data_IF_599393177247
#
_entry.id   IF_599393177247
#
_cell.length_a   1.000
_cell.length_b   1.000
_cell.length_c   1.000
_cell.angle_alpha   90.00
_cell.angle_beta   90.00
_cell.angle_gamma   90.00
#
_symmetry.space_group_name_H-M   'P 1'
#
loop_
_entity.id
_entity.type
_entity.pdbx_description
1 polymer ?
#
# COMPACT_ATOMS: atom_id res chain seq x y z
N UNK A 1 51.94 13.51 22.92
CA UNK A 1 50.15 13.39 23.04
C UNK A 1 50.06 12.15 24.29
N UNK A 2 49.24 12.82 24.99
CA UNK A 2 48.48 11.52 25.87
C UNK A 2 47.42 11.12 25.72
N UNK A 3 46.61 10.05 24.96
CA UNK A 3 45.65 9.50 24.85
C UNK A 3 45.13 9.56 25.89
N UNK A 4 43.59 10.11 26.00
CA UNK A 4 42.48 10.21 27.08
C UNK A 4 41.99 8.60 26.75
N UNK A 5 41.66 7.79 28.49
CA UNK A 5 40.96 6.49 28.16
C UNK A 5 39.57 6.63 27.81
N UNK A 6 38.89 6.27 27.62
CA UNK A 6 37.04 6.21 27.07
C UNK A 6 37.02 5.59 28.33
N UNK A 7 35.37 5.59 28.99
CA UNK A 7 34.79 4.33 30.06
C UNK A 7 34.45 3.62 29.26
N UNK A 8 34.42 2.26 30.03
CA UNK A 8 33.71 1.29 29.35
C UNK A 8 32.34 1.58 29.81
N UNK A 9 31.27 0.87 28.41
CA UNK A 9 29.77 1.07 28.41
C UNK A 9 29.29 -0.14 29.70
N UNK A 10 28.43 0.70 30.14
CA UNK A 10 27.23 -0.13 31.21
C UNK A 10 26.76 -1.25 30.67
N UNK A 11 26.35 -1.02 28.87
CA UNK A 11 24.98 -1.89 28.60
C UNK A 11 25.88 -2.55 27.63
N UNK A 12 25.76 -4.15 27.60
CA UNK A 12 25.69 -5.31 26.98
C UNK A 12 25.11 -5.01 25.48
N UNK A 13 26.02 -4.65 24.35
CA UNK A 13 24.93 -4.98 23.15
C UNK A 13 24.13 -6.11 23.20
N UNK A 14 22.85 -5.83 22.62
CA UNK A 14 22.39 -6.98 22.67
C UNK A 14 22.60 -7.75 21.61
N UNK A 15 22.75 -9.18 21.43
CA UNK A 15 22.44 -10.14 20.16
C UNK A 15 21.45 -10.36 19.11
N UNK A 16 21.16 -9.58 18.36
CA UNK A 16 19.68 -8.97 17.53
C UNK A 16 19.72 -10.15 17.07
N UNK A 17 21.00 -11.29 16.33
CA UNK A 17 20.88 -11.96 15.56
C UNK A 17 19.72 -13.13 15.58
N UNK A 18 19.18 -13.04 16.83
CA UNK A 18 18.31 -14.48 17.52
C UNK A 18 16.57 -13.74 18.08
N UNK A 19 16.54 -12.31 17.66
CA UNK A 19 15.13 -12.37 17.66
C UNK A 19 14.43 -11.88 16.51
N UNK A 20 13.50 -12.54 16.64
CA UNK A 20 12.74 -12.81 15.68
C UNK A 20 12.03 -11.34 15.76
N UNK A 21 12.01 -10.38 14.53
CA UNK A 21 10.82 -9.64 14.59
C UNK A 21 8.93 -10.35 14.62
N UNK A 22 9.00 -9.15 15.75
CA UNK A 22 7.34 -9.60 15.89
C UNK A 22 7.01 -8.16 14.49
N UNK A 23 5.97 -8.93 13.72
CA UNK A 23 5.61 -8.74 12.65
C UNK A 23 3.96 -8.33 13.12
N UNK A 24 3.56 -7.52 13.14
CA UNK A 24 2.36 -6.39 13.44
C UNK A 24 1.71 -7.01 12.25
N UNK A 25 0.18 -7.33 12.31
CA UNK A 25 -0.87 -7.80 11.50
C UNK A 25 -0.93 -7.19 10.46
N UNK A 26 -0.56 -5.94 10.50
CA UNK A 26 -0.36 -4.99 8.70
C UNK A 26 0.61 -5.00 8.60
N UNK A 27 1.43 -6.05 8.41
CA UNK A 27 2.50 -5.83 7.79
C UNK A 27 2.34 -6.07 5.98
N UNK A 28 3.10 -4.59 5.39
CA UNK A 28 2.82 -4.48 4.10
C UNK A 28 3.34 -6.26 3.25
N UNK A 29 2.17 -6.63 2.29
CA UNK A 29 2.58 -7.36 1.67
C UNK A 29 3.83 -7.76 0.36
N UNK A 30 4.48 -8.32 0.50
CA UNK A 30 5.65 -8.28 -0.57
C UNK A 30 6.02 -9.97 -1.03
N UNK A 31 6.98 -9.73 -2.26
CA UNK A 31 7.59 -10.71 -2.86
C UNK A 31 6.55 -11.36 -3.62
N UNK A 32 6.48 -12.87 -4.01
CA UNK A 32 5.54 -13.59 -4.59
C UNK A 32 4.19 -13.20 -4.68
N UNK A 33 3.95 -13.06 -3.32
CA UNK A 33 2.83 -12.50 -2.93
C UNK A 33 2.13 -11.86 -3.20
N UNK A 34 2.77 -10.33 -2.63
CA UNK A 34 2.35 -8.96 -3.65
C UNK A 34 2.07 -9.32 -5.50
N UNK A 35 2.94 -10.21 -6.01
CA UNK A 35 2.56 -10.18 -7.37
C UNK A 35 1.35 -11.00 -7.72
N UNK A 36 1.04 -11.90 -7.24
CA UNK A 36 -0.17 -12.71 -7.38
C UNK A 36 -1.33 -11.57 -6.89
N UNK A 37 -1.14 -11.00 -5.71
CA UNK A 37 -2.28 -10.38 -5.88
C UNK A 37 -2.25 -9.27 -6.18
N UNK A 38 -1.39 -8.62 -6.83
CA UNK A 38 -1.44 -7.41 -7.91
C UNK A 38 -2.09 -7.75 -8.99
N UNK A 39 -2.01 -9.70 -9.74
CA UNK A 39 -2.60 -10.20 -10.80
C UNK A 39 -4.30 -10.22 -10.46
N UNK A 40 -4.49 -10.75 -9.40
CA UNK A 40 -6.09 -11.11 -8.76
C UNK A 40 -6.87 -9.53 -8.70
N UNK A 41 -6.17 -8.90 -8.20
CA UNK A 41 -6.55 -7.70 -8.38
C UNK A 41 -6.69 -6.85 -9.57
N UNK A 42 -5.87 -6.39 -10.33
CA UNK A 42 -6.10 -6.38 -11.99
C UNK A 42 -6.79 -6.92 -12.58
N UNK A 43 -6.86 -7.85 -12.45
CA UNK A 43 -8.17 -8.78 -12.75
C UNK A 43 -9.46 -8.62 -12.56
N UNK A 44 -9.45 -8.25 -11.29
CA UNK A 44 -10.95 -8.24 -10.59
C UNK A 44 -11.80 -6.62 -11.25
N UNK A 45 -10.54 -5.70 -11.47
CA UNK A 45 -10.43 -4.29 -11.70
C UNK A 45 -10.93 -4.32 -13.70
N UNK A 46 -10.76 -5.15 -14.09
CA UNK A 46 -10.83 -5.46 -15.65
C UNK A 46 -9.80 -4.55 -16.03
N UNK A 47 -8.38 -4.73 -15.71
CA UNK A 47 -7.71 -3.48 -15.94
C UNK A 47 -7.57 -2.18 -16.49
N UNK A 48 -8.64 -1.59 -15.72
CA UNK A 48 -8.57 -0.30 -15.30
C UNK A 48 -8.58 0.20 -13.86
N UNK A 49 -7.36 1.75 -14.23
CA UNK A 49 -7.38 2.43 -12.88
C UNK A 49 -8.60 3.07 -12.15
N UNK A 50 -9.08 2.43 -10.74
CA UNK A 50 -10.39 2.45 -10.30
C UNK A 50 -10.73 3.87 -10.05
N UNK A 51 -9.81 4.91 -10.26
CA UNK A 51 -10.05 6.38 -9.84
C UNK A 51 -9.81 7.10 -11.22
N UNK A 52 -9.73 6.87 -12.53
CA UNK A 52 -9.59 7.92 -13.75
C UNK A 52 -10.15 6.78 -14.72
N UNK A 53 -10.82 5.92 -14.27
CA UNK A 53 -11.37 4.53 -15.25
C UNK A 53 -10.75 4.61 -16.58
N UNK A 54 -9.17 4.83 -16.87
CA UNK A 54 -8.72 4.74 -18.13
C UNK A 54 -8.27 3.06 -17.92
N UNK A 55 -7.93 2.32 -18.98
CA UNK A 55 -7.54 0.79 -18.94
C UNK A 55 -5.62 1.35 -18.86
N UNK A 56 -5.26 0.50 -18.46
CA UNK A 56 -3.82 0.27 -18.21
C UNK A 56 -3.19 -1.01 -18.13
N UNK A 57 -1.87 -1.49 -18.54
CA UNK A 57 -1.56 -2.36 -18.62
C UNK A 57 -0.90 -2.48 -17.02
N UNK A 58 -1.14 -4.66 -17.08
CA UNK A 58 -0.16 -5.01 -15.67
C UNK A 58 1.18 -4.14 -15.12
N UNK A 59 1.87 -3.47 -16.44
CA UNK A 59 2.85 -3.41 -15.99
C UNK A 59 2.92 -2.10 -15.33
N UNK A 60 2.31 -1.06 -16.23
CA UNK A 60 2.00 0.47 -15.81
C UNK A 60 0.89 0.71 -14.67
N UNK A 61 0.11 -0.19 -14.55
CA UNK A 61 -0.51 -0.05 -12.94
C UNK A 61 0.64 -0.81 -11.81
N UNK A 62 -0.43 0.19 -10.58
CA UNK A 62 0.05 -0.50 -9.44
C UNK A 62 -0.87 -1.04 -8.46
N UNK A 63 -0.39 -1.61 -7.60
CA UNK A 63 -1.68 -2.19 -6.78
C UNK A 63 -1.38 -1.08 -5.12
N UNK A 64 -2.18 -0.99 -4.74
CA UNK A 64 -2.30 0.88 -3.88
C UNK A 64 -3.37 -0.33 -2.87
N UNK A 65 -3.17 0.82 -1.67
CA UNK A 65 -4.10 0.25 -0.34
C UNK A 65 -5.32 1.96 -0.68
N UNK A 66 -6.85 1.82 -0.83
CA UNK A 66 -7.70 3.19 -0.70
C UNK A 66 -7.59 3.42 0.97
N UNK A 67 -7.71 2.84 1.25
CA UNK A 67 -6.97 3.53 2.97
C UNK A 67 -5.41 2.74 3.20
N UNK A 68 -4.66 3.80 2.90
CA UNK A 68 -2.73 3.51 2.93
C UNK A 68 -2.55 2.99 4.95
N UNK A 69 -1.49 2.28 4.80
CA UNK A 69 -1.22 1.45 5.85
C UNK A 69 -0.88 2.13 7.13
N UNK A 70 -0.30 3.43 6.69
CA UNK A 70 0.37 4.08 7.45
C UNK A 70 -0.64 4.74 8.47
N UNK A 71 -2.45 4.93 7.75
CA UNK A 71 -3.58 5.20 8.50
C UNK A 71 -4.45 4.21 8.63
N UNK A 72 -4.19 3.22 9.22
CA UNK A 72 -4.21 1.89 9.47
C UNK A 72 -5.29 0.91 8.63
N UNK A 73 -5.30 1.29 7.39
CA UNK A 73 -5.30 0.25 6.46
C UNK A 73 -5.07 -1.13 6.69
N UNK A 74 -5.65 -2.24 6.21
CA UNK A 74 -5.28 -3.89 6.06
C UNK A 74 -4.23 -4.25 4.38
N UNK A 75 -4.63 -5.32 4.43
CA UNK A 75 -3.98 -5.71 3.24
C UNK A 75 -5.29 -7.05 2.57
N UNK A 76 -6.55 -6.44 3.18
CA UNK A 76 -7.71 -6.89 2.46
C UNK A 76 -8.08 -6.50 1.12
N UNK A 77 -8.72 -7.43 0.18
CA UNK A 77 -8.67 -7.64 -1.19
C UNK A 77 -9.63 -5.98 -1.35
N UNK A 78 -10.44 -5.88 -0.21
CA UNK A 78 -11.62 -5.09 -0.65
C UNK A 78 -10.84 -3.62 0.04
N UNK A 79 -10.04 -3.76 0.77
CA UNK A 79 -8.96 -2.32 0.41
C UNK A 79 -7.92 -2.18 -0.66
N UNK A 80 -7.80 -2.81 -1.08
CA UNK A 80 -6.61 -2.81 -2.42
C UNK A 80 -7.06 -2.87 -3.71
N UNK A 81 -6.55 -1.90 -4.79
CA UNK A 81 -6.85 -1.87 -5.99
C UNK A 81 -5.88 -1.58 -6.88
N UNK A 82 -6.41 -1.99 -7.84
CA UNK A 82 -5.64 -0.91 -9.36
C UNK A 82 -5.17 0.15 -9.68
N UNK A 83 -4.43 0.93 -9.78
CA UNK A 83 -3.85 2.15 -9.97
C UNK A 83 -3.23 2.26 -10.89
N UNK A 84 -3.66 3.68 -11.57
CA UNK A 84 -2.60 4.07 -12.86
C UNK A 84 -1.38 4.92 -11.76
N UNK A 85 0.08 4.95 -12.93
CA UNK A 85 1.00 5.97 -12.52
C UNK A 85 0.56 6.69 -11.54
N UNK A 86 -0.13 7.80 -12.51
CA UNK A 86 -0.34 8.88 -12.73
C UNK A 86 -1.18 9.29 -11.39
N UNK A 87 -2.31 8.29 -11.37
CA UNK A 87 -3.21 8.45 -9.86
C UNK A 87 -2.30 8.45 -8.27
N UNK A 88 -1.91 6.90 -9.05
CA UNK A 88 -1.14 6.24 -7.68
C UNK A 88 -0.10 7.68 -7.05
N UNK A 89 0.73 8.37 -7.81
CA UNK A 89 1.70 9.37 -7.54
C UNK A 89 0.84 10.40 -7.45
N UNK A 90 -0.56 10.69 -6.80
CA UNK A 90 -1.16 11.93 -7.16
C UNK A 90 -1.57 11.67 -5.84
N UNK A 91 -2.17 10.52 -5.55
CA UNK A 91 -2.71 9.85 -3.83
C UNK A 91 -1.47 10.21 -3.12
N UNK A 92 -0.34 9.47 -3.26
CA UNK A 92 0.69 9.45 -2.31
C UNK A 92 1.19 10.67 -2.27
N UNK A 93 0.85 11.87 -3.18
CA UNK A 93 1.78 13.09 -3.08
C UNK A 93 0.56 13.83 -2.22
N UNK A 94 -0.45 13.44 -2.44
CA UNK A 94 -2.21 14.00 -1.34
C UNK A 94 -2.11 13.91 0.34
N UNK A 95 -2.34 12.20 0.57
CA UNK A 95 -1.15 11.98 1.44
C UNK A 95 -0.05 12.06 2.61
N UNK A 96 0.65 12.66 1.86
CA UNK A 96 2.29 12.96 2.52
C UNK A 96 1.67 14.25 2.75
N UNK A 97 1.22 15.22 2.05
CA UNK A 97 0.88 16.50 2.34
C UNK A 97 -0.24 16.92 3.37
N UNK A 98 -1.07 16.09 3.39
CA UNK A 98 -2.20 16.05 4.35
C UNK A 98 -2.00 15.56 6.21
N UNK A 99 -0.84 14.61 5.97
CA UNK A 99 -0.83 13.29 7.31
C UNK A 99 -1.95 12.84 7.05
N UNK A 100 -3.23 12.35 6.14
CA UNK A 100 -4.11 11.90 6.34
C UNK A 100 -4.71 11.14 5.27
N UNK A 101 -5.72 10.36 4.95
CA UNK A 101 -6.09 8.77 4.34
C UNK A 101 -6.46 10.23 2.71
N UNK A 102 -6.42 9.76 2.00
CA UNK A 102 -6.73 10.58 0.69
C UNK A 102 -8.01 10.80 0.38
N UNK A 103 -9.25 11.67 0.54
CA UNK A 103 -10.54 11.91 0.33
C UNK A 103 -11.15 11.60 -0.69
N UNK A 104 -9.73 11.85 -1.76
CA UNK A 104 -10.74 11.45 -3.34
C UNK A 104 -10.56 10.13 -3.44
N UNK A 105 -9.63 9.31 -3.08
CA UNK A 105 -9.82 8.13 -3.21
C UNK A 105 -10.74 7.11 -2.14
N UNK A 106 -11.37 7.43 -1.32
CA UNK A 106 -12.63 7.67 -0.57
C UNK A 106 -13.73 7.40 -1.23
N UNK A 107 -13.66 8.46 -2.31
CA UNK A 107 -15.12 8.88 -2.46
C UNK A 107 -15.04 8.15 -4.05
N UNK A 108 -13.77 7.33 -4.62
CA UNK A 108 -14.20 6.42 -5.44
C UNK A 108 -14.61 5.33 -5.02
N UNK A 109 -16.32 4.13 -5.21
CA UNK A 109 -16.93 3.29 -5.30
C UNK A 109 -15.94 2.40 -6.03
N UNK A 110 -15.64 1.43 -5.70
CA UNK A 110 -15.26 0.10 -6.58
C UNK A 110 -16.25 -0.34 -7.20
N UNK A 111 -16.20 -0.67 -8.42
CA UNK A 111 -17.69 -0.72 -9.60
C UNK A 111 -16.99 -2.21 -9.67
N UNK A 112 -17.98 -3.42 -8.77
CA UNK A 112 -18.04 -4.74 -8.77
C UNK A 112 -18.72 -4.81 -10.31
N UNK A 113 -18.11 -5.18 -11.40
CA UNK A 113 -18.41 -5.78 -12.73
C UNK A 113 -19.18 -6.88 -12.48
N UNK A 114 -20.49 -7.50 -12.02
CA UNK A 114 -21.07 -8.36 -11.62
C UNK A 114 -22.56 -8.56 -11.70
N UNK A 115 -23.06 -7.03 -12.08
CA UNK A 115 -24.65 -6.52 -12.27
C UNK A 115 -24.96 -5.83 -13.68
N UNK A 116 -25.25 -6.26 -15.05
CA UNK A 116 -26.03 -5.76 -15.95
C UNK A 116 -27.27 -4.58 -15.59
N UNK A 117 -27.03 -3.85 -14.77
CA UNK A 117 -27.97 -2.64 -14.10
C UNK A 117 -27.59 -1.25 -14.68
N UNK A 118 -27.28 -0.82 -15.83
CA UNK A 118 -27.68 0.69 -16.06
C UNK A 118 -29.15 0.91 -15.07
N UNK A 119 -29.09 2.35 -14.85
CA UNK A 119 -30.28 3.39 -13.97
C UNK A 119 -29.90 3.17 -12.40
N UNK A 120 -29.92 3.87 -11.70
CA UNK A 120 -30.50 5.11 -11.57
C UNK A 120 -29.86 6.37 -10.90
N UNK A 121 -29.52 7.67 -11.17
CA UNK A 121 -30.30 8.15 -11.74
C UNK A 121 -29.49 9.36 -13.14
#
# INVERSE_FOLDING_TARGET
>A
MARLKTLQPRLKAIDTRRIKPVYGENRRISGSARVGLKRRIYVRDGGHCCMCNRVVDLHDSELDHRVALQFGGDNDESNLWTLCIDCHSGKSAREASTGQPDEEAMKHILTTNGDDSITII
#
